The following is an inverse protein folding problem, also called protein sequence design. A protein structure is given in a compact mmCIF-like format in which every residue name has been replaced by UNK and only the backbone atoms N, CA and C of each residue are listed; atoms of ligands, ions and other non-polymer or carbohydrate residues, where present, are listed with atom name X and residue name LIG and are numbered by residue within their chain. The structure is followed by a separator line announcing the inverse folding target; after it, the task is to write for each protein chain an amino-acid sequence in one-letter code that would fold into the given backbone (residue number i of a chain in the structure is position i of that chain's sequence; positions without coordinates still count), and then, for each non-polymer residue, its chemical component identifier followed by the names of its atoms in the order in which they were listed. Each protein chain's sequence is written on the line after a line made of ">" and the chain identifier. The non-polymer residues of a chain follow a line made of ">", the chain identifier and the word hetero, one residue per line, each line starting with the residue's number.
data_IF_192916636054
#
_entry.id   IF_192916636054
#
_cell.length_a   1.000
_cell.length_b   1.000
_cell.length_c   1.000
_cell.angle_alpha   90.00
_cell.angle_beta   90.00
_cell.angle_gamma   90.00
#
_symmetry.space_group_name_H-M   'P 1'
#
loop_
_entity.id
_entity.type
_entity.pdbx_description
1 polymer ?
#
# COMPACT_ATOMS: atom_id res chain seq x y z
N UNK A 1 -30.56 -39.00 -11.42
CA UNK A 1 -30.00 -38.59 -12.66
C UNK A 1 -28.69 -37.40 -12.13
N UNK A 2 -27.40 -38.31 -12.07
CA UNK A 2 -26.64 -37.38 -11.18
C UNK A 2 -25.93 -36.37 -12.41
N UNK A 3 -25.62 -35.33 -11.63
CA UNK A 3 -24.66 -34.01 -12.18
C UNK A 3 -23.59 -34.02 -12.19
N UNK A 4 -22.19 -33.91 -12.81
CA UNK A 4 -20.95 -34.53 -13.10
C UNK A 4 -20.13 -33.03 -12.05
N UNK A 5 -19.38 -33.09 -11.40
CA UNK A 5 -18.87 -32.24 -10.60
C UNK A 5 -17.37 -32.51 -11.09
N UNK A 6 -17.25 -31.24 -11.89
CA UNK A 6 -15.58 -31.40 -12.34
C UNK A 6 -14.85 -30.16 -11.34
N UNK A 7 -14.60 -30.62 -10.28
CA UNK A 7 -13.39 -30.14 -9.56
C UNK A 7 -12.40 -30.20 -10.90
N UNK A 8 -12.22 -28.68 -11.34
CA UNK A 8 -10.94 -28.13 -12.10
C UNK A 8 -9.60 -28.22 -10.59
N UNK A 9 -8.77 -29.16 -10.10
CA UNK A 9 -8.06 -28.66 -8.91
C UNK A 9 -6.90 -28.37 -9.78
N UNK A 10 -6.77 -27.42 -10.16
CA UNK A 10 -5.44 -26.04 -10.27
C UNK A 10 -4.66 -25.88 -9.09
N UNK A 11 -4.40 -27.24 -8.32
CA UNK A 11 -3.08 -26.80 -7.68
C UNK A 11 -2.09 -27.14 -7.88
N UNK A 12 -1.48 -25.61 -8.64
CA UNK A 12 -0.23 -24.94 -8.38
C UNK A 12 0.64 -25.49 -7.53
N UNK A 13 2.13 -25.77 -7.67
CA UNK A 13 2.97 -26.61 -6.96
C UNK A 13 3.11 -26.27 -5.50
N UNK A 14 2.54 -26.35 -4.76
CA UNK A 14 3.10 -26.23 -2.79
C UNK A 14 3.91 -26.33 -3.17
N UNK A 15 5.01 -25.52 -2.70
CA UNK A 15 6.28 -25.65 -2.08
C UNK A 15 6.51 -26.33 -1.34
N UNK A 16 7.29 -27.56 -1.36
CA UNK A 16 7.86 -28.77 -0.19
C UNK A 16 7.65 -27.89 0.80
N UNK A 17 7.37 -28.20 2.01
CA UNK A 17 7.77 -27.48 3.77
C UNK A 17 9.10 -27.90 3.48
N UNK A 18 9.94 -27.11 3.56
CA UNK A 18 11.21 -27.19 4.25
C UNK A 18 10.99 -27.57 5.52
N UNK A 19 11.78 -28.84 6.23
CA UNK A 19 11.43 -28.65 7.54
C UNK A 19 12.91 -27.37 7.69
N UNK A 20 12.25 -26.78 9.03
CA UNK A 20 12.94 -25.61 9.98
C UNK A 20 12.91 -24.73 9.50
N UNK A 21 12.00 -23.92 8.05
CA UNK A 21 11.55 -22.91 7.64
C UNK A 21 10.39 -22.72 8.60
N UNK A 22 9.98 -21.49 9.83
CA UNK A 22 8.78 -21.41 10.44
C UNK A 22 8.39 -19.91 9.27
N UNK A 23 7.30 -20.72 8.81
CA UNK A 23 5.94 -20.28 8.00
C UNK A 23 5.50 -18.88 8.76
N UNK A 24 5.23 -18.98 10.30
CA UNK A 24 4.87 -18.23 11.23
C UNK A 24 5.64 -17.06 11.65
N UNK A 25 7.02 -16.91 10.73
CA UNK A 25 7.40 -15.75 11.34
C UNK A 25 7.71 -15.33 10.08
N UNK A 26 7.25 -14.04 10.03
CA UNK A 26 6.95 -13.06 8.99
C UNK A 26 8.69 -12.60 8.85
N UNK A 27 9.47 -12.74 8.00
CA UNK A 27 11.09 -12.42 8.48
C UNK A 27 10.92 -10.83 8.60
N UNK A 28 11.25 -10.49 9.70
CA UNK A 28 11.38 -8.87 9.90
C UNK A 28 12.42 -8.23 9.35
N UNK A 29 12.30 -7.88 8.13
CA UNK A 29 13.16 -7.33 7.44
C UNK A 29 12.82 -5.75 7.61
N UNK A 30 14.38 -5.39 9.06
CA UNK A 30 14.20 -3.98 8.88
C UNK A 30 15.63 -3.48 8.53
N UNK A 31 15.66 -2.03 7.60
CA UNK A 31 16.60 -1.71 6.57
C UNK A 31 17.47 -1.54 8.37
N UNK A 32 19.16 -1.68 7.93
CA UNK A 32 20.23 -1.76 8.44
C UNK A 32 20.00 0.35 9.18
N UNK A 33 20.25 0.61 10.19
CA UNK A 33 20.52 1.34 10.77
C UNK A 33 18.95 2.04 11.17
N UNK A 34 18.04 1.47 11.14
CA UNK A 34 16.48 1.85 11.12
C UNK A 34 15.85 1.00 11.85
N UNK A 35 14.31 1.28 12.77
CA UNK A 35 14.19 0.46 13.28
C UNK A 35 12.18 0.30 12.65
N UNK A 36 12.07 1.23 11.79
CA UNK A 36 10.65 1.61 11.16
C UNK A 36 10.68 1.18 9.50
N UNK A 37 11.66 1.13 8.65
CA UNK A 37 11.94 1.24 7.48
C UNK A 37 11.87 -0.59 7.36
N UNK A 38 10.75 -0.88 7.14
CA UNK A 38 10.40 -2.29 6.73
C UNK A 38 9.35 -2.97 7.10
N UNK A 39 9.32 -4.73 7.00
CA UNK A 39 8.53 -5.38 7.56
C UNK A 39 8.16 -5.62 9.12
N UNK A 40 7.32 -4.95 10.02
CA UNK A 40 7.14 -5.62 11.38
C UNK A 40 8.05 -4.30 11.90
N UNK A 41 8.06 -3.65 12.80
CA UNK A 41 8.18 -2.71 13.80
C UNK A 41 9.66 -3.26 14.27
N UNK A 42 11.04 -3.07 14.70
CA UNK A 42 11.50 -3.16 15.71
C UNK A 42 11.76 -1.82 16.91
N UNK A 43 10.26 -1.76 17.83
CA UNK A 43 9.95 -0.51 18.51
C UNK A 43 9.35 -0.78 19.84
N UNK A 44 10.59 0.20 20.63
CA UNK A 44 9.80 -0.06 22.11
C UNK A 44 8.78 0.82 22.12
N UNK A 45 9.05 2.51 21.38
CA UNK A 45 7.62 3.20 21.44
C UNK A 45 7.92 3.83 20.03
N UNK A 46 6.85 5.19 20.11
CA UNK A 46 7.09 5.68 18.96
C UNK A 46 8.34 6.59 18.71
N UNK A 47 9.09 7.14 19.69
CA UNK A 47 10.38 8.05 19.46
C UNK A 47 11.22 7.40 19.63
N UNK A 48 11.29 6.23 19.45
CA UNK A 48 12.53 5.34 19.32
C UNK A 48 13.12 4.99 17.76
N UNK A 49 14.45 5.68 17.57
CA UNK A 49 14.53 6.02 16.03
C UNK A 49 16.04 5.57 15.97
N UNK A 50 16.46 4.36 15.13
CA UNK A 50 17.90 4.09 14.78
C UNK A 50 18.89 5.22 14.71
N UNK A 51 19.94 4.95 14.10
CA UNK A 51 21.35 5.86 13.95
C UNK A 51 21.25 6.68 12.48
N UNK A 52 20.13 6.06 11.54
CA UNK A 52 19.68 6.55 10.70
C UNK A 52 18.94 7.91 10.87
N UNK A 53 18.41 8.07 11.75
CA UNK A 53 17.45 9.34 12.00
C UNK A 53 16.71 9.78 11.17
N UNK A 54 17.20 10.62 10.32
CA UNK A 54 16.32 11.30 9.05
C UNK A 54 15.58 10.04 8.55
N UNK A 55 16.21 9.48 7.78
CA UNK A 55 15.96 8.28 7.39
C UNK A 55 14.63 7.31 8.13
N UNK A 56 14.96 6.92 9.45
CA UNK A 56 14.09 6.07 9.85
C UNK A 56 12.64 6.68 10.28
N UNK A 57 12.71 8.40 10.54
CA UNK A 57 11.70 9.05 10.32
C UNK A 57 10.50 9.33 9.24
N UNK A 58 11.35 9.13 8.67
CA UNK A 58 9.87 9.05 7.31
C UNK A 58 9.46 7.99 6.96
N UNK A 59 10.46 6.56 7.16
CA UNK A 59 9.62 5.45 7.39
C UNK A 59 8.50 5.22 8.81
N UNK A 60 8.81 5.74 9.43
CA UNK A 60 7.44 6.15 10.96
C UNK A 60 6.04 6.82 10.38
N UNK A 61 6.63 7.63 9.69
CA UNK A 61 5.92 9.00 9.43
C UNK A 61 4.75 8.03 7.57
N UNK A 62 5.47 7.01 7.65
CA UNK A 62 4.80 5.99 6.22
C UNK A 62 4.17 5.11 7.22
N UNK A 63 4.78 4.84 7.98
CA UNK A 63 3.98 3.39 9.10
C UNK A 63 2.66 4.18 9.60
N UNK A 64 2.51 5.20 9.40
CA UNK A 64 1.59 5.82 10.39
C UNK A 64 0.56 6.35 10.02
N UNK A 65 0.53 5.76 7.99
CA UNK A 65 -0.61 6.18 7.35
C UNK A 65 -1.90 5.21 7.67
N UNK A 66 -3.10 6.24 7.81
CA UNK A 66 -3.98 5.78 8.30
C UNK A 66 -5.14 5.02 7.19
N UNK A 67 -5.12 5.44 6.31
CA UNK A 67 -5.54 5.15 5.04
C UNK A 67 -4.83 4.41 4.02
N UNK A 68 -4.71 2.94 4.70
CA UNK A 68 -4.19 1.93 4.21
C UNK A 68 -5.36 0.25 3.52
N UNK A 69 -5.19 -0.29 2.91
CA UNK A 69 -5.19 -1.48 2.54
C UNK A 69 -4.60 -2.97 3.02
N UNK A 70 -4.64 -3.64 3.69
CA UNK A 70 -3.52 -4.43 4.70
C UNK A 70 -3.42 -6.02 3.89
N UNK A 71 -2.51 -6.31 4.43
CA UNK A 71 -1.70 -7.62 2.90
C UNK A 71 -3.27 -8.89 3.43
N UNK A 72 -3.36 -9.31 1.76
CA UNK A 72 -4.43 -9.93 1.92
C UNK A 72 -6.31 -9.65 2.50
N UNK A 73 -6.02 -8.74 2.86
CA UNK A 73 -7.26 -7.68 2.98
C UNK A 73 -8.29 -7.07 2.10
N UNK A 74 -9.63 -7.02 2.12
CA UNK A 74 -10.61 -7.14 1.16
C UNK A 74 -10.96 -4.88 1.89
N UNK A 75 -10.77 -3.83 1.25
CA UNK A 75 -11.12 -2.80 1.85
C UNK A 75 -11.59 -1.81 0.32
N UNK A 76 -12.06 -0.77 0.90
CA UNK A 76 -12.52 -0.08 -0.46
C UNK A 76 -13.35 -0.56 -1.48
N UNK A 77 -13.57 -1.80 -1.59
CA UNK A 77 -14.44 -2.58 -2.43
C UNK A 77 -13.02 -2.95 -3.50
N UNK A 78 -11.74 -2.69 -2.83
CA UNK A 78 -10.89 -3.84 -3.28
C UNK A 78 -10.40 -4.81 -2.50
N UNK A 79 -9.85 -6.33 -3.49
CA UNK A 79 -9.55 -7.41 -2.53
C UNK A 79 -7.99 -7.20 -2.73
N UNK A 80 -6.92 -7.30 -1.75
CA UNK A 80 -5.63 -7.41 -1.87
C UNK A 80 -5.07 -8.75 -2.00
N UNK A 81 -4.13 -8.98 -2.63
CA UNK A 81 -3.58 -9.77 -3.42
C UNK A 81 -1.67 -9.90 -2.96
N UNK A 82 -1.33 -8.88 -2.59
CA UNK A 82 -0.12 -8.45 -1.91
C UNK A 82 0.26 -8.82 -0.89
N UNK A 83 1.43 -9.24 -0.51
CA UNK A 83 1.74 -9.50 0.66
C UNK A 83 2.03 -8.15 1.64
N UNK A 84 2.34 -7.37 0.95
CA UNK A 84 2.80 -6.02 1.71
C UNK A 84 1.36 -4.73 1.68
N UNK A 85 1.31 -4.13 3.05
CA UNK A 85 0.26 -3.19 2.53
C UNK A 85 -0.04 -2.42 1.48
N UNK A 86 -0.85 -2.22 0.96
CA UNK A 86 -0.96 -0.90 -0.33
C UNK A 86 -1.71 0.43 1.10
N UNK A 87 -0.46 0.97 0.46
CA UNK A 87 -0.62 2.85 0.73
C UNK A 87 -1.70 3.47 0.33
N UNK A 88 -2.24 4.78 0.81
CA UNK A 88 -2.60 5.53 -0.15
C UNK A 88 -2.20 6.68 -0.51
N UNK A 89 -1.85 7.33 -1.83
CA UNK A 89 -0.99 7.54 -2.84
C UNK A 89 -0.24 8.79 -2.46
N UNK A 90 -0.76 9.88 -1.81
CA UNK A 90 -0.56 11.11 -0.64
C UNK A 90 0.70 10.39 0.28
N UNK A 91 0.40 9.31 0.78
CA UNK A 91 1.27 8.69 2.32
C UNK A 91 2.72 8.24 1.41
N UNK A 92 2.39 7.99 0.13
CA UNK A 92 3.72 7.09 -0.35
C UNK A 92 4.68 8.19 -1.28
N UNK A 93 3.62 9.14 -1.86
CA UNK A 93 4.25 10.43 -1.95
C UNK A 93 5.14 11.79 -1.12
N UNK A 94 4.85 11.85 -0.16
CA UNK A 94 5.08 12.19 1.12
C UNK A 94 6.51 11.78 1.84
N UNK A 95 6.26 10.05 1.61
CA UNK A 95 7.26 8.90 2.04
C UNK A 95 8.83 9.30 0.97
N UNK A 96 8.19 9.44 -0.22
CA UNK A 96 9.65 9.77 -1.34
C UNK A 96 10.10 10.67 -0.96
N UNK A 97 9.66 11.93 -0.99
CA UNK A 97 9.44 13.52 -0.82
C UNK A 97 11.07 13.99 0.52
N UNK A 98 10.39 12.94 1.79
CA UNK A 98 10.72 12.73 3.09
C UNK A 98 12.28 12.09 2.69
N UNK A 99 12.22 10.64 2.23
CA UNK A 99 13.41 9.89 1.96
C UNK A 99 14.15 10.97 0.84
N UNK A 100 13.78 11.49 -0.19
CA UNK A 100 14.79 12.32 -1.17
C UNK A 100 15.48 13.67 -0.16
N UNK A 101 15.00 14.26 0.75
CA UNK A 101 15.75 15.41 1.83
C UNK A 101 16.42 14.31 3.01
N UNK A 102 16.22 13.30 3.33
CA UNK A 102 17.22 13.21 4.20
C UNK A 102 18.56 13.18 4.09
N UNK A 103 19.32 13.53 5.00
CA UNK A 103 21.24 13.87 4.69
C UNK A 103 21.54 12.33 5.22
N UNK A 104 20.93 11.72 5.84
CA UNK A 104 21.25 10.15 6.33
C UNK A 104 21.65 8.74 4.63
N UNK A 105 22.95 8.58 4.70
CA UNK A 105 22.97 7.58 2.83
C UNK A 105 21.95 6.69 2.97
N UNK A 106 21.54 6.37 3.89
CA UNK A 106 20.28 4.95 3.81
C UNK A 106 18.86 5.29 2.95
N UNK A 107 18.77 6.86 3.16
CA UNK A 107 17.70 7.63 2.59
C UNK A 107 17.40 7.44 1.11
N UNK A 108 18.27 7.29 0.07
CA UNK A 108 18.26 7.06 -1.29
C UNK A 108 18.19 5.39 -1.14
N UNK A 109 19.24 4.83 -0.03
CA UNK A 109 18.91 2.92 -0.41
C UNK A 109 17.39 2.55 -0.14
N UNK A 110 17.20 2.92 1.16
CA UNK A 110 15.33 2.91 1.20
C UNK A 110 14.64 3.05 -0.12
N UNK A 111 14.75 4.19 -0.59
CA UNK A 111 13.86 4.93 -1.82
C UNK A 111 14.16 3.61 -3.15
N UNK A 112 15.09 3.36 -3.38
CA UNK A 112 15.47 2.64 -4.33
C UNK A 112 15.04 1.05 -3.91
N UNK A 113 14.87 0.56 -2.92
CA UNK A 113 14.92 -0.72 -2.15
C UNK A 113 12.76 -0.33 -2.66
N UNK A 114 11.99 0.35 -2.32
CA UNK A 114 10.40 0.38 -1.93
C UNK A 114 10.14 0.69 -3.32
N UNK A 115 10.50 2.03 -3.60
CA UNK A 115 10.25 2.39 -5.29
C UNK A 115 10.52 1.72 -6.46
N UNK A 116 11.69 1.50 -6.65
CA UNK A 116 12.31 0.63 -7.98
C UNK A 116 12.47 -0.85 -7.96
N UNK A 117 12.97 -1.24 -6.65
CA UNK A 117 12.63 -2.62 -6.66
C UNK A 117 11.31 -3.32 -6.13
N UNK A 118 10.88 -3.06 -5.08
CA UNK A 118 9.38 -3.75 -4.45
C UNK A 118 8.62 -3.39 -5.74
N UNK A 119 8.09 -1.67 -6.01
CA UNK A 119 7.15 -0.87 -6.78
C UNK A 119 5.84 -1.32 -6.27
N UNK A 120 5.63 -1.20 -4.82
CA UNK A 120 4.13 -1.45 -4.81
C UNK A 120 3.17 -0.50 -5.14
N UNK A 121 1.84 -1.05 -5.55
CA UNK A 121 1.09 0.25 -6.02
C UNK A 121 0.94 0.85 -4.89
N UNK A 122 0.28 2.47 -5.32
CA UNK A 122 -0.35 2.59 -4.12
C UNK A 122 -2.12 2.70 -4.76
N UNK A 123 -2.70 3.28 -3.76
CA UNK A 123 -4.24 3.58 -4.34
C UNK A 123 -4.63 5.12 -3.99
N UNK A 124 -5.95 5.89 -4.85
CA UNK A 124 -6.65 6.57 -4.53
C UNK A 124 -8.18 6.24 -4.12
N UNK A 125 -8.70 7.31 -3.54
CA UNK A 125 -10.35 6.68 -3.13
C UNK A 125 -10.82 7.53 -4.51
N UNK A 126 -11.67 6.73 -4.83
CA UNK A 126 -12.49 7.25 -6.17
C UNK A 126 -13.89 7.18 -5.76
N UNK A 127 -14.72 8.17 -5.75
CA UNK A 127 -16.38 8.08 -5.83
C UNK A 127 -17.02 7.30 -6.81
N UNK A 128 -17.65 6.21 -6.90
CA UNK A 128 -18.56 5.98 -7.43
C UNK A 128 -19.98 5.66 -7.48
N UNK A 129 -20.96 5.86 -7.93
CA UNK A 129 -22.23 5.75 -8.28
C UNK A 129 -22.55 4.03 -8.10
N UNK A 130 -23.27 3.62 -6.98
CA UNK A 130 -23.56 2.09 -6.42
C UNK A 130 -25.53 2.15 -6.37
N UNK A 131 -25.89 1.24 -6.91
CA UNK A 131 -26.86 0.64 -6.14
C UNK A 131 -26.88 0.43 -5.19
N UNK A 132 -28.09 1.40 -3.91
CA UNK A 132 -27.97 1.03 -2.73
C UNK A 132 -29.23 0.51 -2.08
N UNK A 133 -30.63 0.18 -2.90
CA UNK A 133 -31.91 -0.46 -3.22
C UNK A 133 -32.26 -1.36 -4.18
N UNK A 134 -32.53 -2.36 -4.13
CA UNK A 134 -33.35 -2.97 -5.40
C UNK A 134 -35.14 -3.06 -5.35
N UNK A 135 -35.51 -2.77 -6.08
CA UNK A 135 -36.79 -3.53 -6.08
C UNK A 135 -37.08 -4.81 -6.10
N UNK A 136 -38.68 -5.66 -6.04
CA UNK A 136 -38.48 -6.84 -6.47
C UNK A 136 -38.24 -7.51 -7.63
N UNK A 137 -38.32 -6.82 -8.56
CA UNK A 137 -38.10 -6.99 -10.02
C UNK A 137 -36.12 -6.89 -10.36
N UNK A 138 -35.53 -6.76 -9.34
CA UNK A 138 -33.69 -6.69 -9.29
C UNK A 138 -33.42 -5.02 -9.70
N UNK A 139 -34.46 -4.52 -10.24
CA UNK A 139 -34.02 -2.78 -10.45
C UNK A 139 -33.59 -1.93 -9.79
N UNK A 140 -32.45 -1.01 -9.84
CA UNK A 140 -32.18 -0.16 -8.90
C UNK A 140 -33.09 0.92 -8.65
N UNK A 141 -33.57 1.12 -7.80
CA UNK A 141 -34.48 2.45 -6.95
C UNK A 141 -33.92 3.23 -6.12
N UNK A 142 -32.52 2.99 -5.76
CA UNK A 142 -31.88 3.71 -4.80
C UNK A 142 -30.70 4.16 -4.96
N UNK A 143 -29.77 4.99 -5.77
CA UNK A 143 -28.51 4.93 -5.72
C UNK A 143 -27.54 5.70 -4.50
N UNK A 144 -26.28 5.61 -4.46
CA UNK A 144 -25.15 6.10 -3.65
C UNK A 144 -24.16 6.28 -3.81
N UNK A 145 -23.78 7.10 -3.10
CA UNK A 145 -22.05 7.30 -3.38
C UNK A 145 -21.05 6.52 -2.72
N UNK A 146 -20.16 5.74 -3.38
CA UNK A 146 -19.43 5.16 -2.31
C UNK A 146 -18.09 5.15 -2.89
N UNK A 147 -16.97 5.39 -1.68
CA UNK A 147 -15.54 5.31 -2.17
C UNK A 147 -14.79 4.32 -2.50
N UNK A 148 -14.38 3.70 -3.59
CA UNK A 148 -13.61 1.93 -4.29
C UNK A 148 -11.98 3.01 -4.09
N UNK A 149 -11.00 2.21 -4.13
CA UNK A 149 -9.59 1.80 -3.91
C UNK A 149 -9.68 1.71 -5.56
N UNK A 150 -8.88 2.83 -6.25
CA UNK A 150 -8.41 2.54 -7.94
C UNK A 150 -6.87 2.62 -7.39
N UNK A 151 -6.13 1.89 -8.22
CA UNK A 151 -4.70 1.15 -7.63
C UNK A 151 -3.89 2.58 -8.89
N UNK A 152 -3.03 2.96 -8.09
CA UNK A 152 -2.25 4.00 -9.00
C UNK A 152 -0.65 3.05 -8.85
N UNK A 153 -0.19 3.07 -10.40
CA UNK A 153 1.13 2.72 -10.33
C UNK A 153 1.82 4.27 -10.31
N UNK A 154 2.58 5.06 -9.29
CA UNK A 154 3.28 6.03 -9.13
C UNK A 154 4.53 6.09 -10.34
N UNK A 155 4.41 6.85 -11.36
CA UNK A 155 5.23 6.85 -12.54
C UNK A 155 6.71 6.61 -12.02
N UNK A 156 7.42 6.27 -12.70
CA UNK A 156 8.69 6.05 -12.15
C UNK A 156 9.43 7.38 -11.63
N UNK A 157 9.34 7.89 -10.56
CA UNK A 157 9.94 9.10 -10.67
C UNK A 157 11.17 9.79 -11.04
N UNK A 158 10.82 10.55 -12.16
CA UNK A 158 11.42 11.68 -13.11
C UNK A 158 11.19 12.57 -12.09
N UNK A 159 12.35 13.65 -11.99
CA UNK A 159 12.21 15.17 -11.46
C UNK A 159 10.71 15.81 -12.27
N UNK A 160 10.32 15.37 -13.51
CA UNK A 160 9.08 15.86 -13.95
C UNK A 160 7.64 15.73 -13.47
N UNK A 161 7.22 14.49 -13.55
CA UNK A 161 6.40 13.96 -12.88
C UNK A 161 5.80 13.99 -11.71
N UNK A 162 6.49 13.96 -10.68
CA UNK A 162 6.64 14.65 -9.46
C UNK A 162 5.75 15.85 -8.96
N UNK A 163 6.21 16.90 -10.33
CA UNK A 163 6.20 18.50 -10.03
C UNK A 163 4.89 18.51 -10.74
N UNK A 164 4.21 17.80 -11.36
CA UNK A 164 3.43 17.54 -12.31
C UNK A 164 1.96 17.14 -11.24
N UNK A 165 2.19 16.18 -10.40
CA UNK A 165 1.71 15.59 -9.50
C UNK A 165 1.16 16.50 -8.12
N UNK A 166 1.86 17.49 -7.35
CA UNK A 166 1.79 18.48 -6.67
C UNK A 166 1.32 19.55 -7.25
N UNK A 167 1.17 19.40 -8.42
CA UNK A 167 0.42 21.22 -9.33
C UNK A 167 -0.93 20.49 -9.64
N UNK A 168 -1.35 19.03 -9.74
CA UNK A 168 -2.20 18.62 -9.35
C UNK A 168 -3.19 18.75 -8.33
N UNK A 169 -2.25 18.34 -7.29
CA UNK A 169 -2.18 17.71 -5.40
C UNK A 169 -3.07 19.56 -5.47
N UNK A 170 -2.43 20.50 -5.97
CA UNK A 170 -2.18 21.78 -5.29
C UNK A 170 -4.37 22.84 -6.09
N UNK A 171 -4.43 22.07 -7.33
CA UNK A 171 -5.35 22.50 -7.71
C UNK A 171 -6.58 21.65 -7.08
N UNK A 172 -6.59 19.97 -6.54
CA UNK A 172 -7.96 19.43 -6.09
C UNK A 172 -7.97 20.43 -4.42
N UNK A 173 -6.77 21.02 -4.01
CA UNK A 173 -6.81 21.50 -2.66
C UNK A 173 -7.89 22.70 -2.32
N UNK A 174 -8.10 23.33 -4.21
CA UNK A 174 -8.07 24.53 -3.73
C UNK A 174 -10.00 24.44 -4.25
N UNK A 175 -10.18 23.01 -4.78
CA UNK A 175 -11.74 22.82 -5.76
C UNK A 175 -12.38 22.07 -4.29
N UNK A 176 -11.74 21.71 -3.14
CA UNK A 176 -12.50 20.87 -2.12
C UNK A 176 -12.80 22.56 -0.92
N UNK A 177 -12.42 23.31 -0.98
CA UNK A 177 -13.18 24.86 0.07
C UNK A 177 -13.97 25.30 -0.91
#
# INVERSE_FOLDING_TARGET
>A
MAMPTFSLILVLGLPALVPGVDYNTNPTFIHPKTKWCGTGARVSNYSDLGSAFETDKCCRDHDHCTTVIDPLQTRYGYTSLFHFTISHCECDVSFYYCLKQSKDTEGQSVLDWFFRLVRMPCFQLVERPVCAARDAWGRCVKMASRKFAELRRLPFFDNNDLERLMRTRGRDAFRSG
#
